data_IF_189556983659
#
_entry.id   IF_189556983659
#
_cell.length_a   1.000
_cell.length_b   1.000
_cell.length_c   1.000
_cell.angle_alpha   90.00
_cell.angle_beta   90.00
_cell.angle_gamma   90.00
#
_symmetry.space_group_name_H-M   'P 1'
#
loop_
_entity.id
_entity.type
_entity.pdbx_description
1 polymer ?
#
# COMPACT_ATOMS: atom_id res chain seq x y z
N UNK A 1 -37.41 -28.26 20.62
CA UNK A 1 -37.38 -28.19 19.13
C UNK A 1 -37.65 -26.50 18.36
N UNK A 2 -38.14 -25.84 19.35
CA UNK A 2 -37.97 -24.14 18.91
C UNK A 2 -36.44 -23.84 18.90
N UNK A 3 -36.06 -23.83 20.08
CA UNK A 3 -34.54 -23.57 20.66
C UNK A 3 -33.66 -23.94 19.66
N UNK A 4 -33.15 -25.16 19.20
CA UNK A 4 -32.75 -25.78 18.08
C UNK A 4 -32.93 -25.15 16.84
N UNK A 5 -33.97 -24.97 16.31
CA UNK A 5 -34.45 -24.40 15.34
C UNK A 5 -33.51 -22.53 15.48
N UNK A 6 -33.79 -21.98 16.04
CA UNK A 6 -33.03 -21.04 16.14
C UNK A 6 -31.98 -20.51 16.34
N UNK A 7 -30.99 -21.82 16.94
CA UNK A 7 -29.38 -21.84 16.79
C UNK A 7 -29.17 -22.26 15.42
N UNK A 8 -29.92 -23.16 14.85
CA UNK A 8 -28.81 -23.38 13.75
C UNK A 8 -29.79 -22.15 12.31
N UNK A 9 -30.87 -21.10 12.46
CA UNK A 9 -31.20 -20.04 11.59
C UNK A 9 -30.01 -19.30 12.26
N UNK A 10 -29.35 -19.14 13.45
CA UNK A 10 -28.00 -17.97 13.72
C UNK A 10 -26.97 -18.73 13.34
N UNK A 11 -26.45 -19.44 12.78
CA UNK A 11 -25.60 -20.11 12.73
C UNK A 11 -25.49 -19.98 10.75
N UNK A 12 -26.51 -20.21 10.74
CA UNK A 12 -26.89 -20.02 8.81
C UNK A 12 -26.65 -18.66 8.02
N UNK A 13 -27.15 -17.89 9.64
CA UNK A 13 -27.25 -16.61 9.11
C UNK A 13 -26.09 -15.82 9.35
N UNK A 14 -24.98 -16.53 10.29
CA UNK A 14 -23.74 -15.73 10.77
C UNK A 14 -22.73 -16.62 9.09
N UNK A 15 -22.78 -17.36 9.01
CA UNK A 15 -22.39 -17.92 7.59
C UNK A 15 -22.36 -17.25 6.55
N UNK A 16 -23.56 -17.05 6.38
CA UNK A 16 -23.78 -15.96 4.92
C UNK A 16 -23.18 -15.18 4.80
N UNK A 17 -23.22 -13.80 6.06
CA UNK A 17 -22.68 -13.13 6.39
C UNK A 17 -20.73 -13.03 5.99
N UNK A 18 -20.59 -13.67 6.57
CA UNK A 18 -19.17 -14.19 6.55
C UNK A 18 -18.87 -14.18 4.84
N UNK A 19 -19.45 -14.77 4.37
CA UNK A 19 -19.00 -15.34 2.84
C UNK A 19 -19.17 -13.93 1.88
N UNK A 20 -20.47 -12.98 2.30
CA UNK A 20 -20.78 -12.15 1.50
C UNK A 20 -19.51 -10.90 1.86
N UNK A 21 -18.94 -10.66 3.12
CA UNK A 21 -18.05 -9.94 3.07
C UNK A 21 -16.72 -10.70 2.80
N UNK A 22 -16.31 -12.05 2.20
CA UNK A 22 -15.21 -12.23 1.31
C UNK A 22 -15.48 -11.41 0.26
N UNK A 23 -15.44 -10.19 -0.07
CA UNK A 23 -15.11 -9.49 -1.28
C UNK A 23 -13.67 -10.11 -2.03
N UNK A 24 -13.89 -11.03 -3.45
CA UNK A 24 -12.25 -11.25 -3.92
C UNK A 24 -12.12 -9.86 -4.15
N UNK A 25 -11.18 -9.10 -3.63
CA UNK A 25 -10.53 -8.45 -4.27
C UNK A 25 -10.27 -8.38 -6.35
N UNK A 26 -10.53 -7.58 -6.82
CA UNK A 26 -10.65 -7.74 -8.38
C UNK A 26 -8.68 -7.87 -8.64
N UNK A 27 -8.76 -9.14 -9.30
CA UNK A 27 -6.87 -9.58 -10.12
C UNK A 27 -6.97 -8.66 -10.90
N UNK A 28 -6.05 -7.42 -9.92
CA UNK A 28 -5.75 -6.80 -10.99
C UNK A 28 -3.91 -7.77 -11.65
N UNK A 29 -4.28 -7.82 -12.89
CA UNK A 29 -3.71 -8.36 -13.56
C UNK A 29 -2.02 -7.74 -12.66
N UNK A 30 -1.23 -8.20 -11.47
CA UNK A 30 -0.05 -7.93 -11.87
C UNK A 30 0.76 -7.65 -12.94
N UNK A 31 1.61 -6.24 -13.13
CA UNK A 31 2.14 -6.23 -14.30
C UNK A 31 3.18 -7.08 -13.98
N UNK A 32 4.04 -7.34 -14.92
CA UNK A 32 5.56 -8.47 -15.00
C UNK A 32 6.35 -7.47 -14.04
N UNK A 33 6.96 -8.11 -12.98
CA UNK A 33 7.82 -7.44 -12.19
C UNK A 33 8.79 -7.09 -12.91
N UNK A 34 9.01 -5.69 -13.18
CA UNK A 34 10.71 -5.46 -13.96
C UNK A 34 11.83 -6.08 -13.19
N UNK A 35 13.11 -6.24 -13.99
CA UNK A 35 13.46 -7.05 -13.29
C UNK A 35 14.60 -5.86 -12.45
N UNK A 36 14.23 -4.79 -12.37
CA UNK A 36 14.45 -3.66 -11.65
C UNK A 36 13.55 -3.16 -11.18
N UNK A 37 13.07 -3.11 -9.97
CA UNK A 37 11.99 -2.37 -9.20
C UNK A 37 12.56 -0.75 -8.36
N UNK A 38 12.38 0.35 -9.40
CA UNK A 38 12.63 1.67 -8.50
C UNK A 38 11.32 2.65 -8.41
N UNK A 39 11.57 2.97 -7.03
CA UNK A 39 10.50 3.57 -5.99
C UNK A 39 11.46 4.83 -6.05
N UNK A 40 10.98 5.99 -6.05
CA UNK A 40 11.15 7.58 -5.90
C UNK A 40 9.85 7.74 -4.33
N UNK A 41 10.05 8.16 -3.52
CA UNK A 41 10.20 8.92 -2.46
C UNK A 41 9.78 10.04 -2.42
N UNK A 42 8.38 11.27 -2.66
CA UNK A 42 8.94 12.83 -2.61
C UNK A 42 8.21 12.97 -1.40
N UNK A 43 8.25 13.92 -0.91
CA UNK A 43 7.84 14.20 0.45
C UNK A 43 8.60 14.55 1.27
N UNK A 44 7.68 15.07 2.44
CA UNK A 44 8.54 15.31 4.03
C UNK A 44 8.70 14.12 4.84
N UNK A 45 8.83 14.51 6.20
CA UNK A 45 9.25 13.17 7.48
C UNK A 45 8.33 12.03 7.28
N UNK A 46 6.51 12.62 6.70
CA UNK A 46 5.74 11.14 6.54
C UNK A 46 6.05 10.43 5.37
N UNK A 47 7.10 10.84 4.35
CA UNK A 47 7.16 10.20 3.44
C UNK A 47 8.62 9.00 4.18
N UNK A 48 9.35 9.63 4.72
CA UNK A 48 10.77 9.08 5.13
C UNK A 48 9.48 7.96 6.22
N UNK A 49 9.11 8.70 6.90
CA UNK A 49 8.14 7.48 7.80
C UNK A 49 7.49 6.40 7.07
N UNK A 50 6.99 6.19 6.09
CA UNK A 50 6.75 5.39 5.36
C UNK A 50 7.28 4.40 4.42
N UNK A 51 8.94 5.20 4.12
CA UNK A 51 10.11 4.39 3.28
C UNK A 51 10.79 3.88 4.57
N UNK A 52 10.59 3.87 5.69
CA UNK A 52 11.91 3.54 6.60
C UNK A 52 11.68 1.71 6.40
N UNK A 53 10.42 1.55 6.69
CA UNK A 53 9.93 -0.27 6.75
C UNK A 53 10.12 -0.28 5.30
N UNK A 54 9.90 -0.22 4.00
CA UNK A 54 9.98 -0.41 2.84
C UNK A 54 11.09 -1.26 2.22
N UNK A 55 12.18 -1.38 2.71
CA UNK A 55 13.19 -2.31 1.96
C UNK A 55 12.82 -3.70 3.06
N UNK A 56 12.81 -4.02 4.21
CA UNK A 56 12.34 -5.49 4.76
C UNK A 56 10.83 -5.76 4.19
N UNK A 57 10.06 -4.91 3.72
CA UNK A 57 8.59 -5.38 3.52
C UNK A 57 8.88 -6.31 1.95
N UNK A 58 9.82 -5.27 1.02
CA UNK A 58 9.89 -5.69 -0.40
C UNK A 58 10.52 -7.07 0.01
N UNK A 59 11.65 -7.25 0.50
CA UNK A 59 12.90 -8.31 0.82
C UNK A 59 11.34 -9.48 1.15
N UNK A 60 10.80 -9.33 2.28
CA UNK A 60 9.86 -10.44 2.70
C UNK A 60 8.77 -10.52 1.74
N UNK A 61 8.74 -9.92 0.85
CA UNK A 61 7.48 -10.34 -0.16
C UNK A 61 8.57 -10.80 -1.49
N UNK A 62 9.77 -10.80 -1.54
CA UNK A 62 10.39 -11.74 -2.63
C UNK A 62 10.69 -11.10 -3.45
N UNK A 63 11.00 -9.29 -3.60
CA UNK A 63 11.25 -8.21 -3.54
C UNK A 63 12.62 -8.25 -3.94
N UNK A 64 13.66 -8.27 -4.53
CA UNK A 64 15.28 -8.60 -4.28
C UNK A 64 16.24 -6.81 -5.18
N UNK A 65 15.44 -6.97 -6.60
CA UNK A 65 16.62 -6.29 -7.32
C UNK A 65 15.34 -4.73 -6.77
N UNK A 66 15.64 -3.78 -6.03
CA UNK A 66 15.15 -2.44 -5.84
C UNK A 66 16.01 -1.21 -5.25
N UNK A 67 15.40 -0.48 -6.07
CA UNK A 67 16.43 1.08 -6.11
C UNK A 67 15.04 1.97 -5.64
N UNK A 68 15.64 2.34 -4.13
CA UNK A 68 15.17 3.27 -3.77
C UNK A 68 15.35 4.96 -3.63
N UNK A 69 14.74 5.74 -4.18
CA UNK A 69 15.05 7.10 -4.16
C UNK A 69 14.52 7.66 -3.21
N UNK A 70 14.77 9.13 -3.16
CA UNK A 70 14.15 10.15 -1.54
C UNK A 70 14.23 11.42 -2.31
N UNK A 71 13.13 12.32 -2.39
CA UNK A 71 13.42 13.42 -2.87
C UNK A 71 12.63 13.92 -1.40
N UNK A 72 13.42 14.66 -0.52
CA UNK A 72 12.77 14.97 0.90
C UNK A 72 13.58 16.73 1.00
N UNK A 73 12.28 17.33 1.37
CA UNK A 73 12.26 18.63 2.30
C UNK A 73 11.17 18.56 3.20
N UNK A 74 12.15 19.05 4.33
CA UNK A 74 11.49 19.22 5.59
C UNK A 74 10.33 19.79 5.55
N UNK A 75 8.94 19.64 6.10
CA UNK A 75 8.02 20.34 6.09
C UNK A 75 7.15 20.53 4.96
N UNK A 76 7.89 19.69 3.92
CA UNK A 76 7.34 20.43 2.40
C UNK A 76 5.99 20.03 2.14
N UNK A 77 5.21 20.91 1.38
CA UNK A 77 3.83 20.40 0.92
C UNK A 77 4.05 19.62 -0.73
N UNK A 78 3.59 18.76 -1.35
CA UNK A 78 3.88 18.30 -2.76
C UNK A 78 3.19 19.41 -3.70
N UNK A 79 3.02 20.46 -3.04
CA UNK A 79 2.59 22.03 -4.21
C UNK A 79 4.32 22.65 -4.35
N UNK A 80 4.87 22.42 -3.03
CA UNK A 80 6.19 23.01 -2.76
C UNK A 80 7.31 22.57 -3.70
N UNK A 81 7.21 20.83 -3.74
CA UNK A 81 7.83 19.80 -4.51
C UNK A 81 7.32 20.44 -5.80
N UNK A 82 6.12 20.25 -6.31
CA UNK A 82 6.29 20.74 -8.14
C UNK A 82 6.51 21.96 -8.26
N UNK A 83 6.85 22.86 -7.67
CA UNK A 83 6.96 24.24 -8.00
C UNK A 83 8.67 24.20 -7.49
N UNK A 84 9.46 23.82 -6.98
CA UNK A 84 10.61 23.53 -6.84
C UNK A 84 11.37 22.35 -8.37
N UNK A 85 10.75 21.37 -8.52
CA UNK A 85 10.66 20.56 -9.97
C UNK A 85 10.96 21.76 -10.80
N UNK A 86 9.74 22.70 -10.87
CA UNK A 86 9.40 23.62 -11.95
C UNK A 86 10.49 24.51 -12.37
N UNK A 87 10.84 24.72 -11.61
CA UNK A 87 11.82 25.91 -11.31
C UNK A 87 13.55 25.57 -11.32
N UNK A 88 13.35 24.21 -11.50
CA UNK A 88 14.97 23.34 -11.66
C UNK A 88 15.60 23.87 -10.45
N UNK A 89 15.61 23.92 -9.13
CA UNK A 89 15.67 24.10 -8.10
C UNK A 89 17.22 23.08 -7.70
N UNK A 90 18.16 23.47 -6.99
CA UNK A 90 18.93 22.59 -6.69
C UNK A 90 18.59 21.35 -5.83
N UNK A 91 17.67 21.20 -5.14
CA UNK A 91 17.15 20.13 -4.52
C UNK A 91 16.79 18.91 -5.41
N UNK A 92 16.50 19.39 -6.83
CA UNK A 92 16.18 18.25 -7.87
C UNK A 92 17.38 18.23 -8.86
#
# INVERSE_FOLDING_TARGET
MKRTLRLLLTVGLSLVCVSLFAQKFPNYPIPQQPDTLRILGIGNSFTDDGMMYLPELLEAAGIRNVVLGRLYIAGCSLERHCREYAGNAPAY
#
